data_IF_396043535248
#
_entry.id   IF_396043535248
#
_cell.length_a   1.000
_cell.length_b   1.000
_cell.length_c   1.000
_cell.angle_alpha   90.00
_cell.angle_beta   90.00
_cell.angle_gamma   90.00
#
_symmetry.space_group_name_H-M   'P 1'
#
loop_
_entity.id
_entity.type
_entity.pdbx_description
1 polymer ?
#
# COMPACT_ATOMS: atom_id res chain seq x y z
N UNK A 1 -55.32 53.74 73.70
CA UNK A 1 -54.55 53.67 72.65
C UNK A 1 -54.44 52.89 71.85
N UNK A 2 -54.23 52.69 70.43
CA UNK A 2 -55.85 51.87 69.78
C UNK A 2 -54.48 50.71 68.97
N UNK A 3 -55.48 49.41 68.56
CA UNK A 3 -55.59 48.34 67.73
C UNK A 3 -54.30 48.71 66.86
N UNK A 4 -53.72 47.80 66.13
CA UNK A 4 -53.32 47.47 64.22
C UNK A 4 -53.68 45.89 64.23
N UNK A 5 -53.82 46.49 62.77
CA UNK A 5 -53.62 45.37 61.41
C UNK A 5 -53.09 44.27 61.16
N UNK A 6 -53.96 43.75 60.58
CA UNK A 6 -53.02 42.34 59.93
C UNK A 6 -52.11 42.89 58.88
N UNK A 7 -50.91 42.40 58.52
CA UNK A 7 -50.67 41.84 57.29
C UNK A 7 -49.68 40.03 57.16
N UNK A 8 -50.90 39.50 56.37
CA UNK A 8 -50.55 38.29 55.67
C UNK A 8 -49.52 38.42 54.87
N UNK A 9 -47.91 37.84 55.13
CA UNK A 9 -47.44 36.99 53.91
C UNK A 9 -47.43 35.93 53.71
N UNK A 10 -47.35 35.25 52.11
CA UNK A 10 -47.53 34.18 51.62
C UNK A 10 -46.14 33.57 51.50
N UNK A 11 -45.87 31.96 51.55
CA UNK A 11 -45.18 31.28 51.12
C UNK A 11 -45.09 31.36 49.85
N UNK A 12 -43.95 31.51 49.11
CA UNK A 12 -43.35 31.25 47.97
C UNK A 12 -42.31 29.48 47.92
N UNK A 13 -42.86 28.69 46.98
CA UNK A 13 -42.27 27.15 46.86
C UNK A 13 -41.33 28.07 45.67
N UNK A 14 -40.08 27.75 45.75
CA UNK A 14 -39.04 27.38 44.70
C UNK A 14 -38.83 25.60 44.34
N UNK A 15 -39.26 25.86 43.24
CA UNK A 15 -38.80 24.41 42.25
C UNK A 15 -37.05 24.85 41.85
N UNK A 16 -36.91 23.67 42.65
CA UNK A 16 -34.93 23.18 41.89
C UNK A 16 -34.64 22.56 40.99
N UNK A 17 -35.03 23.16 39.40
CA UNK A 17 -34.56 22.47 38.49
C UNK A 17 -32.73 21.90 38.65
N UNK A 18 -32.67 20.59 38.55
CA UNK A 18 -31.75 19.47 38.42
C UNK A 18 -31.45 20.35 37.18
N UNK A 19 -30.21 21.14 36.89
CA UNK A 19 -29.19 20.86 35.79
C UNK A 19 -28.22 19.82 35.44
N UNK A 20 -28.73 19.40 34.16
CA UNK A 20 -28.17 17.99 34.21
C UNK A 20 -26.90 18.59 33.26
N UNK A 21 -25.72 18.90 33.71
CA UNK A 21 -24.39 19.37 32.33
C UNK A 21 -24.03 18.32 31.26
N UNK A 22 -24.45 18.48 30.32
CA UNK A 22 -23.91 18.19 29.19
C UNK A 22 -22.40 18.89 28.94
N UNK A 23 -21.37 17.83 28.97
CA UNK A 23 -19.94 18.16 28.76
C UNK A 23 -19.73 18.13 27.13
N UNK A 24 -19.94 19.39 26.71
CA UNK A 24 -19.17 19.62 25.24
C UNK A 24 -17.73 19.22 25.04
N UNK A 25 -17.74 17.71 25.03
CA UNK A 25 -16.31 17.44 24.55
C UNK A 25 -15.59 18.50 22.57
N UNK A 26 -14.76 19.42 23.48
CA UNK A 26 -13.82 19.76 22.34
C UNK A 26 -13.66 19.22 21.05
N UNK A 27 -14.00 19.38 19.68
CA UNK A 27 -12.92 18.66 19.11
C UNK A 27 -11.72 18.47 19.34
N UNK A 28 -10.72 18.08 19.30
CA UNK A 28 -8.96 17.84 19.44
C UNK A 28 -8.89 18.18 17.92
N UNK A 29 -9.15 19.30 17.37
CA UNK A 29 -8.50 19.38 15.81
C UNK A 29 -7.17 18.63 15.50
N UNK A 30 -6.70 17.94 15.00
CA UNK A 30 -5.78 17.68 15.12
C UNK A 30 -5.19 18.66 14.13
N UNK A 31 -3.40 19.49 14.93
CA UNK A 31 -2.90 20.37 14.49
C UNK A 31 -2.30 19.61 13.44
N UNK A 32 -2.33 19.96 12.26
CA UNK A 32 -1.16 19.73 11.12
C UNK A 32 -0.20 19.90 11.43
N UNK A 33 0.95 19.04 11.85
CA UNK A 33 2.07 18.92 12.09
C UNK A 33 2.56 20.54 10.94
N UNK A 34 3.68 20.93 11.26
CA UNK A 34 4.20 21.51 10.01
C UNK A 34 5.32 20.81 9.19
N UNK A 35 4.75 21.03 8.08
CA UNK A 35 5.82 20.25 7.19
C UNK A 35 7.28 20.53 7.39
N UNK A 36 8.01 20.44 7.98
CA UNK A 36 9.92 20.47 8.47
C UNK A 36 10.24 20.78 7.18
N UNK A 37 10.82 21.22 6.60
CA UNK A 37 11.88 21.86 5.51
C UNK A 37 12.94 20.43 5.84
N UNK A 38 12.62 19.78 5.58
CA UNK A 38 13.68 17.97 5.69
C UNK A 38 13.48 17.95 4.39
N UNK A 39 14.62 17.16 4.11
CA UNK A 39 14.20 16.52 2.21
C UNK A 39 12.91 15.44 2.70
N UNK A 40 12.21 15.28 1.72
CA UNK A 40 11.25 14.84 1.31
C UNK A 40 10.94 13.39 2.04
N UNK A 41 9.71 13.04 2.15
CA UNK A 41 9.67 11.33 2.61
C UNK A 41 10.58 10.73 1.85
N UNK A 42 11.16 10.59 0.94
CA UNK A 42 11.79 10.08 -0.27
C UNK A 42 13.06 9.69 0.45
N UNK A 43 13.65 10.85 1.01
CA UNK A 43 15.18 10.89 1.52
C UNK A 43 14.96 10.62 3.21
N UNK A 44 13.85 10.38 3.79
CA UNK A 44 13.80 9.92 5.12
C UNK A 44 14.40 8.50 5.54
N UNK A 45 15.17 7.92 6.06
CA UNK A 45 16.06 6.93 6.42
C UNK A 45 15.50 6.49 7.42
N UNK A 46 15.68 4.88 8.18
CA UNK A 46 14.96 4.41 8.86
C UNK A 46 15.46 4.83 10.50
N UNK A 47 14.54 5.24 11.39
CA UNK A 47 15.28 6.08 12.85
C UNK A 47 16.11 4.67 12.95
N UNK A 48 17.38 5.18 14.42
CA UNK A 48 18.08 4.61 14.99
C UNK A 48 17.22 3.80 16.10
N UNK A 49 17.47 2.29 16.37
CA UNK A 49 16.69 1.78 17.12
C UNK A 49 14.97 1.39 16.52
N UNK A 50 15.04 1.54 15.34
CA UNK A 50 13.54 1.18 14.85
C UNK A 50 13.64 0.07 14.28
N UNK A 51 13.42 -1.05 15.26
CA UNK A 51 13.58 -2.55 15.11
C UNK A 51 14.91 -3.20 14.09
N UNK A 52 14.15 -4.44 13.66
CA UNK A 52 15.74 -5.06 13.09
C UNK A 52 16.34 -4.53 12.04
N UNK A 53 15.42 -4.00 11.08
CA UNK A 53 16.05 -3.28 10.08
C UNK A 53 16.84 -2.04 10.09
N UNK A 54 16.95 -1.49 11.22
CA UNK A 54 17.51 -0.53 11.98
C UNK A 54 19.21 -1.39 13.15
N UNK A 55 19.30 -2.07 12.46
CA UNK A 55 21.00 -2.74 12.88
C UNK A 55 21.43 -2.24 11.89
N UNK A 56 23.03 -2.19 12.58
CA UNK A 56 24.68 -2.20 12.58
C UNK A 56 24.20 -0.99 10.97
N UNK A 57 23.61 0.29 11.19
CA UNK A 57 24.00 1.42 10.61
C UNK A 57 22.51 1.68 9.96
N UNK A 58 21.64 1.60 10.15
CA UNK A 58 20.14 1.25 9.37
C UNK A 58 20.07 1.18 8.38
N UNK A 59 18.63 1.27 7.82
CA UNK A 59 18.01 1.07 6.50
C UNK A 59 17.94 2.32 5.76
N UNK A 60 18.79 2.98 4.75
CA UNK A 60 18.61 3.78 4.31
C UNK A 60 18.41 4.32 2.94
N UNK A 61 18.33 2.91 2.09
CA UNK A 61 17.56 2.68 0.35
C UNK A 61 18.21 3.81 -0.11
N UNK A 62 17.74 4.79 -0.79
CA UNK A 62 18.14 5.35 -1.78
C UNK A 62 18.61 7.07 -1.25
N UNK A 63 18.11 7.51 0.26
CA UNK A 63 18.31 8.61 0.73
C UNK A 63 19.14 9.88 0.11
N UNK A 64 20.66 8.90 0.11
CA UNK A 64 21.29 10.03 -0.86
C UNK A 64 21.96 9.55 -2.17
N UNK A 65 20.82 9.24 -2.94
CA UNK A 65 20.65 9.48 -4.54
C UNK A 65 20.84 11.06 -4.86
N UNK A 66 22.12 10.77 -6.35
CA UNK A 66 22.31 11.77 -7.01
C UNK A 66 21.17 12.49 -7.24
N UNK A 67 20.85 14.05 -7.93
CA UNK A 67 19.90 14.49 -8.49
C UNK A 67 19.25 13.47 -9.59
N UNK A 68 20.45 13.27 -10.48
CA UNK A 68 20.11 12.67 -11.73
C UNK A 68 19.43 11.04 -11.61
N UNK A 69 19.31 10.53 -10.19
CA UNK A 69 18.82 9.39 -9.50
C UNK A 69 17.70 9.53 -9.07
N UNK A 70 16.78 10.60 -9.46
CA UNK A 70 15.65 10.85 -8.72
C UNK A 70 14.34 10.89 -9.42
N UNK A 71 13.70 9.32 -9.84
CA UNK A 71 13.13 9.35 -11.36
C UNK A 71 11.14 9.70 -10.71
N UNK A 72 10.56 9.83 -11.90
CA UNK A 72 9.27 9.89 -11.37
C UNK A 72 8.64 8.65 -12.47
N UNK A 73 7.95 7.62 -11.72
CA UNK A 73 7.34 6.75 -13.25
C UNK A 73 6.08 6.54 -12.45
N UNK A 74 5.53 6.08 -14.14
CA UNK A 74 4.10 6.46 -14.61
C UNK A 74 3.90 4.91 -14.87
N UNK A 75 4.90 4.41 -15.06
CA UNK A 75 4.87 2.98 -15.79
C UNK A 75 5.56 1.96 -15.57
N UNK A 76 5.19 0.73 -16.10
CA UNK A 76 6.46 -0.09 -15.82
C UNK A 76 7.88 -0.65 -16.37
N UNK A 77 7.67 0.58 -18.03
CA UNK A 77 9.04 0.60 -18.74
C UNK A 77 9.39 1.59 -18.35
N UNK A 78 8.89 2.90 -17.64
CA UNK A 78 9.88 3.89 -17.02
C UNK A 78 10.46 3.18 -15.66
N UNK A 79 9.62 2.41 -14.87
CA UNK A 79 10.20 1.60 -13.52
C UNK A 79 11.30 1.33 -13.82
N UNK A 80 11.11 0.21 -15.00
CA UNK A 80 12.60 -0.96 -15.14
C UNK A 80 14.00 0.07 -15.99
N UNK A 81 13.51 0.44 -16.72
CA UNK A 81 14.41 1.49 -16.86
C UNK A 81 15.06 2.56 -15.73
N UNK A 82 14.27 3.35 -14.76
CA UNK A 82 15.13 3.89 -13.76
C UNK A 82 15.47 2.95 -12.56
N UNK A 83 15.58 1.45 -12.32
CA UNK A 83 16.10 0.33 -12.22
C UNK A 83 17.26 -0.08 -12.98
N UNK A 84 17.55 0.13 -14.16
CA UNK A 84 18.55 -0.66 -15.22
C UNK A 84 19.87 0.75 -15.18
N UNK A 85 19.09 1.80 -15.43
CA UNK A 85 20.07 2.92 -15.46
C UNK A 85 21.11 3.27 -14.23
N UNK A 86 20.07 3.44 -12.82
CA UNK A 86 20.73 3.89 -11.65
C UNK A 86 21.79 1.98 -11.38
N UNK A 87 22.06 1.11 -11.58
CA UNK A 87 21.93 0.09 -11.21
C UNK A 87 22.34 -0.45 -9.97
N UNK A 88 23.24 0.01 -9.00
CA UNK A 88 23.27 -0.70 -7.41
C UNK A 88 23.65 0.93 -6.58
N UNK A 89 23.66 2.31 -7.73
CA UNK A 89 23.75 3.55 -7.41
C UNK A 89 22.55 3.94 -6.31
N UNK A 90 22.81 4.74 -4.80
CA UNK A 90 21.70 5.45 -4.62
C UNK A 90 20.56 5.83 -5.45
N UNK A 91 19.23 5.62 -5.24
CA UNK A 91 18.56 5.64 -6.39
C UNK A 91 16.93 6.20 -5.30
N UNK A 92 15.99 7.29 -5.96
CA UNK A 92 14.64 7.06 -5.53
C UNK A 92 13.88 7.27 -6.63
N UNK A 93 12.61 6.24 -6.54
CA UNK A 93 11.96 5.91 -7.72
C UNK A 93 10.46 6.68 -7.27
N UNK A 94 9.42 7.59 -7.89
CA UNK A 94 8.44 8.01 -7.64
C UNK A 94 7.38 7.29 -8.19
N UNK A 95 6.61 6.53 -7.98
CA UNK A 95 5.54 6.22 -8.38
C UNK A 95 4.28 7.05 -8.47
N UNK A 96 3.92 7.58 -9.24
CA UNK A 96 2.79 8.44 -9.83
C UNK A 96 1.51 7.64 -10.39
N UNK A 97 0.30 7.79 -9.80
CA UNK A 97 -0.84 7.09 -10.25
C UNK A 97 -0.75 5.41 -10.55
N UNK A 98 -0.58 4.72 -11.40
CA UNK A 98 -1.02 3.56 -11.80
C UNK A 98 0.08 2.82 -12.05
N UNK A 99 0.99 1.88 -12.04
CA UNK A 99 2.11 0.93 -12.54
C UNK A 99 1.43 -0.03 -12.83
N UNK A 100 1.24 -0.78 -13.48
CA UNK A 100 0.85 -2.10 -13.96
C UNK A 100 2.14 -3.17 -14.00
N UNK A 101 1.85 -3.95 -13.26
CA UNK A 101 2.89 -4.99 -13.19
C UNK A 101 2.84 -6.02 -14.17
N UNK A 102 1.97 -5.87 -14.59
CA UNK A 102 1.21 -6.87 -15.76
C UNK A 102 0.95 -6.88 -17.04
N UNK A 103 1.97 -5.96 -17.54
CA UNK A 103 1.88 -5.09 -18.50
C UNK A 103 2.73 -5.46 -19.97
N UNK A 104 2.23 -4.65 -20.92
CA UNK A 104 3.52 -4.87 -22.45
C UNK A 104 4.61 -3.32 -22.06
N UNK A 105 5.10 -3.34 -23.23
CA UNK A 105 6.05 -2.15 -23.42
C UNK A 105 5.50 -1.07 -23.35
N UNK A 106 4.21 -1.26 -23.90
CA UNK A 106 3.11 0.25 -23.69
C UNK A 106 1.98 0.09 -22.55
N UNK A 107 2.46 -0.19 -21.99
CA UNK A 107 1.32 -0.17 -20.38
C UNK A 107 0.11 -1.05 -20.72
N UNK A 108 -0.34 -1.65 -21.67
CA UNK A 108 -1.60 -2.74 -21.85
C UNK A 108 -1.75 -4.05 -21.13
N UNK A 109 -2.21 -4.10 -20.60
CA UNK A 109 -2.66 -5.02 -19.24
C UNK A 109 -2.44 -6.61 -19.97
N UNK A 110 -1.56 -7.38 -20.11
CA UNK A 110 -1.44 -8.69 -20.38
C UNK A 110 -2.76 -9.89 -19.80
N UNK A 111 -2.97 -10.48 -20.61
CA UNK A 111 -4.29 -11.51 -19.94
C UNK A 111 -3.68 -12.67 -20.27
N UNK A 112 -4.02 -13.44 -19.24
CA UNK A 112 -3.80 -14.98 -19.14
C UNK A 112 -3.96 -16.10 -20.32
N UNK A 113 -4.32 -16.09 -21.50
CA UNK A 113 -4.20 -16.38 -22.81
C UNK A 113 -2.65 -16.09 -23.42
N UNK A 114 -2.45 -14.95 -23.12
CA UNK A 114 -1.13 -14.42 -23.58
C UNK A 114 0.14 -15.40 -23.04
N UNK A 115 0.11 -16.13 -21.93
CA UNK A 115 0.96 -16.96 -21.14
C UNK A 115 1.07 -18.54 -21.28
N UNK A 116 -0.03 -18.99 -21.95
CA UNK A 116 -0.32 -20.27 -22.31
C UNK A 116 0.34 -20.94 -23.37
N UNK A 117 1.38 -22.06 -23.13
CA UNK A 117 1.84 -22.28 -23.74
C UNK A 117 2.21 -24.00 -23.54
N UNK A 118 2.92 -25.38 -24.10
CA UNK A 118 2.62 -25.51 -24.46
C UNK A 118 1.53 -26.85 -24.36
N UNK A 119 0.59 -26.49 -25.26
CA UNK A 119 -0.87 -26.59 -25.27
C UNK A 119 -1.57 -27.11 -23.96
N UNK A 120 -1.35 -26.11 -23.19
CA UNK A 120 -2.21 -25.47 -21.54
C UNK A 120 -3.86 -24.93 -22.17
N UNK A 121 -4.53 -25.51 -21.78
CA UNK A 121 -5.48 -24.97 -21.45
C UNK A 121 -5.97 -25.60 -19.81
N UNK A 122 -6.85 -24.73 -19.41
CA UNK A 122 -7.68 -25.02 -17.79
C UNK A 122 -8.60 -25.70 -18.54
N UNK A 123 -9.29 -26.50 -19.15
CA UNK A 123 -10.42 -27.33 -19.41
C UNK A 123 -9.58 -28.90 -19.69
N UNK A 124 -8.21 -29.14 -20.31
CA UNK A 124 -7.87 -29.99 -20.00
C UNK A 124 -7.01 -30.58 -18.92
N UNK A 125 -6.38 -29.26 -18.09
CA UNK A 125 -6.16 -29.54 -16.78
C UNK A 125 -6.75 -30.44 -15.99
N UNK A 126 -8.32 -29.62 -15.67
CA UNK A 126 -9.15 -29.96 -15.14
C UNK A 126 -9.89 -31.64 -15.03
N UNK A 127 -9.57 -31.83 -16.94
CA UNK A 127 -9.84 -33.04 -17.41
C UNK A 127 -8.79 -33.99 -16.76
N UNK A 128 -7.98 -33.80 -16.95
CA UNK A 128 -6.41 -34.79 -16.88
C UNK A 128 -6.47 -35.02 -15.33
N UNK A 129 -6.44 -34.30 -14.11
CA UNK A 129 -6.44 -33.91 -13.09
C UNK A 129 -7.51 -33.94 -11.99
N UNK A 130 -8.90 -33.99 -12.99
CA UNK A 130 -9.68 -34.65 -11.84
C UNK A 130 -9.71 -35.74 -10.40
N UNK A 131 -9.89 -35.53 -9.62
CA UNK A 131 -9.42 -36.27 -8.86
C UNK A 131 -10.05 -37.83 -8.64
N UNK A 132 -11.13 -37.95 -9.19
CA UNK A 132 -12.28 -38.72 -10.16
C UNK A 132 -11.71 -39.79 -11.26
N UNK A 133 -10.52 -38.93 -11.74
CA UNK A 133 -9.74 -39.52 -12.32
C UNK A 133 -8.44 -39.66 -12.32
N UNK A 134 -7.79 -38.91 -11.92
CA UNK A 134 -5.96 -38.79 -11.75
C UNK A 134 -6.06 -39.65 -9.88
N UNK A 135 -7.08 -39.63 -9.07
CA UNK A 135 -7.04 -39.71 -7.61
C UNK A 135 -6.26 -38.80 -6.80
N UNK A 136 -6.10 -39.00 -5.26
CA UNK A 136 -5.62 -37.43 -4.55
C UNK A 136 -4.53 -38.69 -3.94
N UNK A 137 -3.77 -39.30 -4.25
CA UNK A 137 -2.48 -40.00 -3.87
C UNK A 137 -1.04 -39.65 -4.15
N UNK A 138 -1.68 -38.89 -6.10
CA UNK A 138 -0.33 -38.60 -6.43
C UNK A 138 -0.58 -37.07 -6.94
N UNK A 139 0.42 -36.28 -6.85
CA UNK A 139 0.83 -34.66 -7.02
C UNK A 139 0.46 -34.90 -8.80
N UNK A 140 -0.19 -34.06 -9.46
CA UNK A 140 -0.45 -33.96 -10.50
C UNK A 140 1.06 -33.77 -11.28
N UNK A 141 1.12 -34.73 -12.53
CA UNK A 141 2.30 -34.73 -13.47
C UNK A 141 2.03 -35.04 -14.56
N UNK A 142 2.85 -34.81 -15.55
CA UNK A 142 3.03 -35.16 -17.26
C UNK A 142 2.41 -33.78 -17.57
N UNK A 143 2.22 -33.90 -18.68
CA UNK A 143 2.03 -32.67 -19.93
C UNK A 143 1.10 -31.25 -19.56
N UNK A 144 0.04 -31.75 -19.14
CA UNK A 144 -0.28 -30.51 -18.71
C UNK A 144 0.13 -29.85 -17.71
N UNK A 145 0.07 -30.45 -16.43
CA UNK A 145 1.21 -29.64 -15.49
C UNK A 145 2.49 -29.34 -15.84
N UNK A 146 3.47 -30.00 -16.66
CA UNK A 146 4.36 -29.19 -17.59
C UNK A 146 3.75 -27.97 -18.12
N UNK A 147 2.86 -28.48 -18.68
CA UNK A 147 2.59 -27.15 -19.55
C UNK A 147 2.26 -25.98 -18.86
N UNK A 148 1.45 -26.15 -17.61
CA UNK A 148 1.41 -25.13 -16.53
C UNK A 148 2.65 -24.34 -15.73
N UNK A 149 3.29 -24.97 -15.83
CA UNK A 149 4.42 -24.63 -14.87
C UNK A 149 5.31 -23.76 -16.05
N UNK A 150 5.17 -24.07 -17.12
CA UNK A 150 6.06 -23.41 -18.45
C UNK A 150 4.81 -21.94 -18.65
N UNK A 151 3.76 -21.36 -18.70
CA UNK A 151 3.34 -20.95 -18.22
C UNK A 151 2.99 -20.09 -17.09
N UNK A 152 3.16 -20.40 -16.17
CA UNK A 152 3.20 -19.73 -15.31
C UNK A 152 4.89 -19.10 -14.94
N UNK A 153 6.10 -19.47 -15.58
CA UNK A 153 7.20 -19.28 -15.96
C UNK A 153 6.82 -18.08 -16.58
N UNK A 154 6.54 -18.16 -17.71
CA UNK A 154 6.20 -16.55 -18.67
C UNK A 154 5.41 -15.55 -17.50
N UNK A 155 4.48 -15.82 -17.03
CA UNK A 155 4.12 -15.05 -16.60
C UNK A 155 4.68 -14.27 -15.70
N UNK A 156 5.35 -15.07 -14.65
CA UNK A 156 6.53 -15.18 -13.58
C UNK A 156 7.70 -13.78 -14.08
N UNK A 157 7.64 -14.33 -15.21
CA UNK A 157 9.21 -13.25 -16.02
C UNK A 157 8.20 -11.69 -15.85
N UNK A 158 6.71 -11.50 -16.49
CA UNK A 158 6.43 -10.49 -16.83
C UNK A 158 6.18 -9.53 -15.32
N UNK A 159 5.59 -10.55 -15.00
CA UNK A 159 5.21 -9.61 -13.57
C UNK A 159 6.06 -9.46 -12.14
N UNK A 160 6.97 -9.80 -12.25
CA UNK A 160 8.05 -9.93 -10.97
C UNK A 160 9.24 -8.94 -11.19
N UNK A 161 9.21 -7.75 -11.21
CA UNK A 161 10.24 -7.00 -10.69
C UNK A 161 11.40 -6.91 -9.75
N UNK A 162 12.44 -7.24 -10.03
CA UNK A 162 13.61 -7.15 -8.94
C UNK A 162 13.86 -5.64 -8.45
N UNK A 163 13.78 -5.40 -7.20
CA UNK A 163 14.32 -3.94 -6.89
C UNK A 163 15.32 -4.15 -6.73
N UNK A 164 16.86 -3.35 -7.28
CA UNK A 164 17.86 -3.30 -6.94
C UNK A 164 18.54 -2.58 -5.70
N UNK A 165 19.55 -3.19 -4.95
CA UNK A 165 19.73 -2.40 -3.41
C UNK A 165 20.13 -0.67 -4.29
N UNK A 166 19.91 -0.09 -2.71
CA UNK A 166 20.61 1.85 -2.78
C UNK A 166 18.64 1.79 -2.76
N UNK A 167 17.88 1.29 -3.31
CA UNK A 167 16.47 1.88 -3.90
C UNK A 167 15.57 3.01 -2.49
N UNK A 168 15.28 3.96 -3.01
CA UNK A 168 13.35 4.43 -2.03
C UNK A 168 12.61 4.60 -3.07
N UNK A 169 11.45 3.15 -2.89
CA UNK A 169 10.53 3.42 -3.93
C UNK A 169 9.51 3.72 -2.90
N UNK A 170 8.68 4.87 -3.84
CA UNK A 170 7.63 5.82 -2.95
C UNK A 170 6.69 6.04 -3.66
N UNK A 171 5.43 5.85 -3.25
CA UNK A 171 4.22 6.68 -3.78
C UNK A 171 3.93 8.25 -3.74
N UNK A 172 4.06 8.93 -4.82
CA UNK A 172 3.49 10.21 -4.85
C UNK A 172 2.58 10.98 -5.65
N UNK A 173 1.37 11.90 -5.15
CA UNK A 173 0.04 12.16 -5.75
C UNK A 173 -0.94 11.53 -4.90
N UNK A 174 -2.21 11.50 -5.26
CA UNK A 174 -2.99 11.01 -5.15
C UNK A 174 -3.38 9.53 -5.60
N UNK A 175 -3.25 8.70 -4.67
CA UNK A 175 -3.57 7.07 -4.93
C UNK A 175 -2.30 6.39 -5.85
N UNK A 176 -1.08 6.68 -5.21
CA UNK A 176 -0.36 5.73 -6.28
C UNK A 176 -0.49 4.45 -5.58
N UNK A 177 -0.51 3.07 -6.84
CA UNK A 177 -0.95 2.37 -7.20
C UNK A 177 0.41 1.37 -7.96
N UNK A 178 0.49 0.00 -7.28
CA UNK A 178 1.40 -1.17 -8.38
C UNK A 178 0.08 -2.65 -8.31
N UNK A 179 -0.18 -2.77 -9.53
CA UNK A 179 -0.98 -3.73 -9.22
C UNK A 179 -0.69 -4.73 -10.35
N UNK A 180 -0.65 -5.64 -10.09
CA UNK A 180 -0.52 -7.20 -10.70
C UNK A 180 1.51 -7.31 -10.99
N UNK A 181 2.46 -7.04 -10.10
CA UNK A 181 3.55 -6.93 -9.94
C UNK A 181 4.12 -7.90 -8.47
#
# INVERSE_FOLDING_TARGET
MPARKRHTRGIAVTLGCASLALALGTPTLATAHPRHPGPGVERSVLPAGDGWAAAEGSTTGGAYAAPEHVYTVTDRAELIAAFAEAGDAPKIVKVAGTVHGNSDANGTPIGCDQYRTGGYTLEKYLAAYDPEVWGRDAVPSGPQEEARVASAKLQAAAVNIKVPSNTTLVGVGKNPKVIGA
#
